data_IF_148975472768
#
_entry.id   IF_148975472768
#
_cell.length_a   1.000
_cell.length_b   1.000
_cell.length_c   1.000
_cell.angle_alpha   90.00
_cell.angle_beta   90.00
_cell.angle_gamma   90.00
#
_symmetry.space_group_name_H-M   'P 1'
#
loop_
_entity.id
_entity.type
_entity.pdbx_description
1 polymer ?
#
# COMPACT_ATOMS: atom_id res chain seq x y z
N UNK A 1 -40.56 47.39 18.17
CA UNK A 1 -39.49 45.83 17.79
C UNK A 1 -39.87 44.78 18.53
N UNK A 2 -40.03 43.65 17.82
CA UNK A 2 -39.96 42.35 17.87
C UNK A 2 -38.99 41.67 17.81
N UNK A 3 -38.65 41.50 19.31
CA UNK A 3 -37.48 40.29 19.86
C UNK A 3 -37.55 39.30 18.88
N UNK A 4 -36.85 38.90 18.15
CA UNK A 4 -36.82 37.69 17.92
C UNK A 4 -36.55 36.68 18.95
N UNK A 5 -36.61 35.93 19.54
CA UNK A 5 -36.57 34.40 20.92
C UNK A 5 -35.48 34.07 19.48
N UNK A 6 -34.20 34.27 19.59
CA UNK A 6 -33.30 32.92 19.76
C UNK A 6 -33.42 31.63 20.41
N UNK A 7 -33.99 30.52 19.49
CA UNK A 7 -34.02 29.25 20.14
C UNK A 7 -32.41 28.89 20.32
N UNK A 8 -32.08 28.49 21.55
CA UNK A 8 -30.76 28.04 21.67
C UNK A 8 -31.34 26.15 21.99
N UNK A 9 -30.27 25.40 21.98
CA UNK A 9 -30.02 24.20 21.84
C UNK A 9 -29.93 23.45 23.19
N UNK A 10 -31.32 22.42 23.49
CA UNK A 10 -30.98 21.80 24.87
C UNK A 10 -30.26 21.06 25.23
N UNK A 11 -29.57 21.06 26.64
CA UNK A 11 -28.57 20.25 27.13
C UNK A 11 -28.83 18.18 26.68
N UNK A 12 -30.36 18.13 26.43
CA UNK A 12 -30.89 16.71 25.98
C UNK A 12 -30.75 16.91 24.27
N UNK A 13 -30.80 17.21 23.96
CA UNK A 13 -30.86 17.58 22.49
C UNK A 13 -29.05 17.19 21.52
N UNK A 14 -28.40 17.94 22.98
CA UNK A 14 -27.07 17.36 22.36
C UNK A 14 -26.57 16.29 22.94
N UNK A 15 -27.42 15.70 24.16
CA UNK A 15 -26.65 14.29 24.07
C UNK A 15 -27.49 13.11 23.73
N UNK A 16 -28.25 13.92 22.95
CA UNK A 16 -29.09 12.57 22.32
C UNK A 16 -28.50 12.81 20.60
N UNK A 17 -27.83 13.56 20.32
CA UNK A 17 -26.49 14.05 19.57
C UNK A 17 -25.67 13.12 19.42
N UNK A 18 -25.24 13.06 20.28
CA UNK A 18 -23.96 12.41 20.89
C UNK A 18 -23.65 11.18 20.71
N UNK A 19 -24.90 10.68 21.39
CA UNK A 19 -25.20 9.12 21.41
C UNK A 19 -25.39 8.51 20.05
N UNK A 20 -26.25 9.07 18.98
CA UNK A 20 -26.44 8.55 17.68
C UNK A 20 -24.73 8.69 17.16
N UNK A 21 -24.24 10.05 17.58
CA UNK A 21 -22.62 10.21 16.93
C UNK A 21 -22.08 9.09 16.91
N UNK A 22 -22.12 8.41 18.50
CA UNK A 22 -20.86 7.60 19.22
C UNK A 22 -21.31 6.39 18.03
N UNK A 23 -22.82 5.71 18.16
CA UNK A 23 -23.18 4.69 17.86
C UNK A 23 -22.67 4.27 16.61
N UNK A 24 -22.97 5.26 15.62
CA UNK A 24 -22.82 5.43 14.21
C UNK A 24 -21.20 5.58 13.92
N UNK A 25 -20.44 5.61 14.72
CA UNK A 25 -18.75 6.00 14.76
C UNK A 25 -18.03 4.42 14.90
N UNK A 26 -18.89 3.43 16.03
CA UNK A 26 -18.85 2.46 16.40
C UNK A 26 -18.68 1.42 15.15
N UNK A 27 -19.39 1.76 14.58
CA UNK A 27 -20.17 0.95 13.42
C UNK A 27 -18.91 1.17 12.09
N UNK A 28 -18.70 2.60 12.02
CA UNK A 28 -18.26 3.40 11.16
C UNK A 28 -16.25 2.73 10.95
N UNK A 29 -15.67 3.03 12.28
CA UNK A 29 -14.17 2.87 12.70
C UNK A 29 -14.14 1.66 12.42
N UNK A 30 -14.25 0.74 12.62
CA UNK A 30 -13.88 -0.80 12.67
C UNK A 30 -13.81 -1.07 10.55
N UNK A 31 -14.85 -0.53 10.12
CA UNK A 31 -14.68 -0.53 8.69
C UNK A 31 -13.57 -0.20 7.93
N UNK A 32 -13.40 1.44 8.38
CA UNK A 32 -13.01 2.30 7.72
C UNK A 32 -11.08 1.89 7.94
N UNK A 33 -10.79 1.27 8.66
CA UNK A 33 -9.30 0.46 9.12
C UNK A 33 -9.52 -0.56 7.95
N UNK A 34 -10.14 -1.76 7.97
CA UNK A 34 -10.52 -2.92 7.40
C UNK A 34 -10.19 -2.43 5.94
N UNK A 35 -11.21 -1.12 5.79
CA UNK A 35 -11.27 -0.92 4.13
C UNK A 35 -9.50 -0.20 3.84
N UNK A 36 -9.04 0.13 4.49
CA UNK A 36 -7.58 1.08 4.70
C UNK A 36 -6.57 0.22 3.73
N UNK A 37 -6.62 -0.95 5.23
CA UNK A 37 -5.96 -2.19 4.90
C UNK A 37 -6.09 -2.49 3.34
N UNK A 38 -7.00 -3.25 2.96
CA UNK A 38 -7.20 -3.89 1.57
C UNK A 38 -6.94 -2.92 0.72
N UNK A 39 -7.18 -1.53 0.61
CA UNK A 39 -6.45 -0.10 0.03
C UNK A 39 -4.71 -0.74 -0.23
N UNK A 40 -3.84 -0.40 1.08
CA UNK A 40 -2.72 -0.92 0.75
C UNK A 40 -2.17 -2.24 0.10
N UNK A 41 -3.21 -3.27 0.62
CA UNK A 41 -2.63 -4.55 0.15
C UNK A 41 -2.82 -4.46 -1.56
N UNK A 42 -4.08 -3.68 -1.80
CA UNK A 42 -4.04 -3.45 -3.50
C UNK A 42 -3.08 -2.40 -4.11
N UNK A 43 -2.76 -1.67 -3.69
CA UNK A 43 -1.27 -0.82 -4.29
C UNK A 43 -0.04 -1.87 -4.31
N UNK A 44 0.12 -2.22 -3.00
CA UNK A 44 1.06 -3.11 -3.18
C UNK A 44 1.10 -4.40 -3.96
N UNK A 45 0.45 -4.88 -3.49
CA UNK A 45 0.07 -6.32 -5.08
C UNK A 45 0.26 -5.33 -6.57
N UNK A 46 0.02 -4.11 -6.91
CA UNK A 46 0.14 -3.49 -7.96
C UNK A 46 1.53 -2.85 -8.63
N UNK A 47 2.51 -2.71 -7.21
CA UNK A 47 3.49 -2.14 -7.29
C UNK A 47 4.47 -3.21 -7.87
N UNK A 48 3.95 -4.79 -6.98
CA UNK A 48 4.88 -5.90 -7.28
C UNK A 48 4.48 -5.67 -8.79
N UNK A 49 3.58 -6.40 -9.39
CA UNK A 49 3.40 -6.44 -10.31
C UNK A 49 4.33 -5.34 -11.09
N UNK A 50 3.99 -3.88 -11.33
CA UNK A 50 5.08 -3.66 -11.92
C UNK A 50 6.43 -3.45 -12.01
N UNK A 51 6.96 -3.99 -10.95
CA UNK A 51 8.16 -4.18 -10.94
C UNK A 51 8.96 -5.50 -11.58
N UNK A 52 7.93 -6.51 -11.11
CA UNK A 52 7.96 -7.53 -11.69
C UNK A 52 7.91 -7.48 -13.27
N UNK A 53 6.82 -6.73 -14.02
CA UNK A 53 6.72 -6.44 -15.23
C UNK A 53 8.25 -5.87 -15.49
N UNK A 54 9.07 -4.59 -15.34
CA UNK A 54 9.86 -4.17 -15.58
C UNK A 54 10.81 -4.82 -15.43
N UNK A 55 11.15 -6.21 -14.46
CA UNK A 55 12.27 -7.04 -15.10
C UNK A 55 12.35 -7.76 -15.89
N UNK A 56 10.99 -8.17 -15.91
CA UNK A 56 10.75 -8.92 -17.29
C UNK A 56 11.21 -8.25 -18.61
N UNK A 57 10.81 -7.20 -18.51
CA UNK A 57 11.05 -6.42 -19.91
C UNK A 57 12.42 -6.03 -19.72
N UNK A 58 13.55 -5.87 -19.10
CA UNK A 58 14.43 -5.97 -18.88
C UNK A 58 15.46 -6.85 -19.18
N UNK A 59 15.19 -8.12 -19.29
CA UNK A 59 15.52 -9.43 -19.53
C UNK A 59 15.12 -9.86 -20.59
N UNK A 60 13.82 -9.07 -21.54
CA UNK A 60 13.51 -8.99 -22.91
C UNK A 60 14.37 -8.69 -23.65
N UNK A 61 14.78 -7.58 -23.58
CA UNK A 61 15.33 -6.60 -24.38
C UNK A 61 17.24 -6.62 -24.28
N UNK A 62 17.59 -7.22 -22.93
CA UNK A 62 18.98 -7.49 -22.54
C UNK A 62 19.61 -8.73 -22.37
N UNK A 63 18.49 -9.71 -22.26
CA UNK A 63 18.89 -11.38 -22.27
C UNK A 63 20.03 -11.39 -20.88
N UNK A 64 19.52 -10.62 -19.82
CA UNK A 64 20.23 -9.98 -18.69
C UNK A 64 19.25 -9.33 -17.64
N UNK A 65 19.21 -9.75 -16.40
CA UNK A 65 18.74 -9.62 -15.18
C UNK A 65 19.14 -8.51 -14.77
N UNK A 66 18.61 -7.18 -14.21
CA UNK A 66 18.97 -6.30 -13.70
C UNK A 66 20.29 -6.36 -12.20
N UNK A 67 20.88 -5.84 -12.35
CA UNK A 67 22.11 -6.09 -11.16
C UNK A 67 21.22 -5.77 -10.03
N UNK A 68 20.84 -4.31 -9.68
CA UNK A 68 20.16 -3.69 -8.79
C UNK A 68 18.51 -3.12 -9.08
N UNK A 69 18.22 -3.11 -8.25
CA UNK A 69 16.49 -2.38 -8.28
C UNK A 69 17.17 -1.17 -9.18
N UNK A 70 17.95 -0.13 -8.63
CA UNK A 70 17.97 0.98 -9.34
C UNK A 70 18.29 1.14 -11.02
N UNK A 71 19.02 -0.29 -11.43
CA UNK A 71 19.36 -0.44 -12.64
C UNK A 71 17.82 -0.33 -13.90
N UNK A 72 16.44 -0.87 -12.99
CA UNK A 72 15.47 -0.45 -13.35
C UNK A 72 14.55 0.84 -13.75
N UNK A 73 15.40 1.67 -12.73
CA UNK A 73 14.89 3.39 -13.23
C UNK A 73 16.07 4.23 -13.76
N UNK A 74 17.31 3.42 -14.15
CA UNK A 74 18.34 4.10 -15.07
C UNK A 74 18.13 3.86 -16.09
N UNK A 75 17.77 2.47 -16.39
CA UNK A 75 17.14 1.88 -17.84
C UNK A 75 15.64 2.13 -18.15
N UNK A 76 15.48 3.66 -17.46
CA UNK A 76 14.14 3.50 -17.79
C UNK A 76 12.94 2.63 -17.75
N UNK A 77 12.60 1.58 -17.50
CA UNK A 77 11.55 0.78 -17.39
C UNK A 77 10.39 0.97 -16.42
N UNK A 78 10.78 1.54 -15.42
CA UNK A 78 10.24 2.73 -14.60
C UNK A 78 10.59 3.93 -13.97
N UNK A 79 9.36 5.11 -13.78
CA UNK A 79 9.93 6.05 -13.43
C UNK A 79 11.16 6.39 -12.62
N UNK A 80 10.67 5.69 -11.15
CA UNK A 80 11.09 5.65 -10.23
C UNK A 80 10.68 4.13 -9.41
N UNK A 81 11.09 3.72 -8.40
CA UNK A 81 10.84 2.70 -7.98
C UNK A 81 9.33 3.38 -6.72
N UNK A 82 8.48 2.60 -7.05
CA UNK A 82 7.19 2.89 -5.99
C UNK A 82 7.94 2.39 -4.43
N UNK A 83 6.93 3.48 -3.74
CA UNK A 83 6.73 3.06 -2.21
C UNK A 83 5.98 2.55 -1.80
N UNK A 84 6.53 1.63 -0.93
CA UNK A 84 5.72 0.34 -0.09
C UNK A 84 4.91 1.22 0.42
N UNK A 85 3.83 0.50 0.69
CA UNK A 85 2.50 1.37 1.34
C UNK A 85 2.32 1.01 2.96
N UNK A 86 3.07 -0.46 2.82
CA UNK A 86 3.24 -0.44 4.65
C UNK A 86 4.67 -0.20 5.26
N UNK A 87 5.78 -0.13 4.75
CA UNK A 87 6.80 0.49 5.09
C UNK A 87 7.29 1.94 4.69
N UNK A 88 6.25 2.29 4.07
CA UNK A 88 6.40 3.73 3.73
C UNK A 88 7.66 4.47 2.68
N UNK A 89 8.56 3.31 2.33
CA UNK A 89 9.92 3.70 1.74
C UNK A 89 9.93 2.95 0.42
N UNK A 90 10.82 3.48 -0.39
CA UNK A 90 11.18 2.97 -1.49
C UNK A 90 12.37 1.45 -1.78
N UNK A 91 12.92 1.84 -0.84
CA UNK A 91 14.38 1.33 -0.47
C UNK A 91 13.88 -0.20 -0.34
N UNK A 92 13.06 -0.71 0.77
CA UNK A 92 12.53 -1.64 1.69
C UNK A 92 12.22 -2.81 0.91
N UNK A 93 12.54 -2.77 -0.80
CA UNK A 93 12.19 -3.93 -1.54
C UNK A 93 13.12 -4.91 -1.35
N UNK A 94 13.06 -6.06 -1.37
CA UNK A 94 13.67 -7.25 -1.31
C UNK A 94 13.82 -8.47 -2.38
N UNK A 95 14.89 -8.31 -2.88
CA UNK A 95 15.30 -8.77 -4.38
C UNK A 95 15.75 -10.14 -3.85
N UNK A 96 15.44 -10.95 -4.78
CA UNK A 96 15.48 -12.34 -5.02
C UNK A 96 16.55 -12.71 -6.49
N UNK A 97 18.03 -12.98 -6.23
CA UNK A 97 18.59 -13.76 -7.04
C UNK A 97 18.18 -14.31 -7.83
N UNK A 98 18.47 -14.11 -9.58
CA UNK A 98 18.64 -15.83 -10.15
C UNK A 98 19.79 -16.33 -9.82
N UNK A 99 19.03 -17.71 -9.71
CA UNK A 99 19.83 -19.25 -9.99
C UNK A 99 20.58 -19.43 -10.74
N UNK A 100 20.19 -19.31 -11.88
CA UNK A 100 21.02 -18.73 -13.26
C UNK A 100 22.37 -18.62 -13.44
N UNK A 101 23.36 -19.92 -13.37
CA UNK A 101 24.84 -18.91 -13.30
C UNK A 101 25.26 -18.22 -14.64
N UNK A 102 24.44 -18.25 -15.54
CA UNK A 102 24.22 -17.92 -16.84
C UNK A 102 24.05 -16.43 -17.23
N UNK A 103 22.93 -16.34 -16.40
CA UNK A 103 22.10 -15.20 -16.24
C UNK A 103 21.67 -14.70 -14.52
N UNK A 104 22.65 -14.10 -14.24
CA UNK A 104 23.13 -13.39 -13.02
C UNK A 104 22.41 -12.12 -13.29
N UNK A 105 21.38 -11.95 -11.76
CA UNK A 105 21.17 -10.73 -11.88
C UNK A 105 19.64 -10.65 -10.65
N UNK A 106 18.86 -9.73 -10.36
CA UNK A 106 17.82 -9.82 -10.01
C UNK A 106 16.59 -10.58 -10.58
N UNK A 107 15.83 -11.46 -10.32
CA UNK A 107 15.12 -11.86 -10.82
C UNK A 107 13.67 -11.78 -10.42
N UNK A 108 13.68 -11.95 -9.03
CA UNK A 108 12.25 -11.22 -8.02
C UNK A 108 12.52 -10.36 -7.42
N UNK A 109 11.33 -9.71 -6.91
CA UNK A 109 10.98 -8.54 -6.02
C UNK A 109 9.99 -9.49 -4.87
N UNK A 110 10.51 -8.85 -3.75
CA UNK A 110 9.22 -9.11 -2.52
C UNK A 110 9.10 -8.05 -1.77
N UNK A 111 8.13 -7.45 -0.83
CA UNK A 111 7.73 -6.31 -0.16
C UNK A 111 8.88 -6.54 1.13
N UNK A 112 9.06 -5.62 1.78
CA UNK A 112 10.10 -5.32 2.66
C UNK A 112 9.24 -5.39 3.89
N UNK A 113 7.76 -5.47 3.90
CA UNK A 113 7.02 -5.78 5.17
C UNK A 113 6.96 -6.40 6.01
N UNK A 114 6.73 -6.40 7.57
CA UNK A 114 6.47 -7.31 8.26
C UNK A 114 5.28 -7.31 8.64
N UNK A 115 4.60 -8.72 8.96
CA UNK A 115 3.13 -9.41 8.77
C UNK A 115 2.81 -9.87 7.65
N UNK A 116 0.90 -10.01 7.91
CA UNK A 116 0.67 -10.62 7.07
C UNK A 116 -0.77 -10.09 6.35
N UNK A 117 -1.05 -10.84 5.38
CA UNK A 117 -2.31 -10.00 4.47
C UNK A 117 -3.71 -10.51 4.83
N UNK A 118 -4.60 -9.93 4.35
CA UNK A 118 -6.14 -10.45 4.95
C UNK A 118 -6.34 -11.84 4.64
N UNK A 119 -5.37 -12.38 3.34
CA UNK A 119 -5.81 -13.93 3.24
C UNK A 119 -4.54 -14.86 3.89
N UNK A 120 -4.31 -14.29 5.03
CA UNK A 120 -3.21 -14.86 6.27
C UNK A 120 -1.57 -15.15 5.75
N UNK A 121 -1.69 -14.77 4.63
CA UNK A 121 -0.05 -15.10 4.16
C UNK A 121 1.10 -14.26 4.31
N UNK A 122 2.33 -14.51 4.47
CA UNK A 122 2.91 -13.12 4.88
C UNK A 122 3.08 -12.24 3.46
N UNK A 123 3.21 -10.75 4.09
CA UNK A 123 3.86 -10.06 3.06
C UNK A 123 4.68 -10.13 2.28
N UNK A 124 5.37 -10.18 3.18
CA UNK A 124 7.34 -10.54 2.79
C UNK A 124 7.15 -11.32 1.48
N UNK A 125 6.17 -12.38 0.94
CA UNK A 125 6.39 -13.76 0.64
C UNK A 125 5.25 -13.39 -0.74
N UNK A 126 5.31 -11.75 -0.73
CA UNK A 126 3.92 -11.74 -2.11
C UNK A 126 5.27 -11.22 -3.03
#
# INVERSE_FOLDING_TARGET
>A
MRRRREKGFTLIELLIVMAIIGTLLTIAVPRYFRALEHARETVLRQDLAILREAIDKHYADLTEYPDVRAALVDKRYVRSLPVDPFTKAADTWTVVASEDPDHVGVRDIHSGAEGNGADGTALASW
#
